data_IF_845609672149
#
_entry.id   IF_845609672149
#
_cell.length_a   1.000
_cell.length_b   1.000
_cell.length_c   1.000
_cell.angle_alpha   90.00
_cell.angle_beta   90.00
_cell.angle_gamma   90.00
#
_symmetry.space_group_name_H-M   'P 1'
#
loop_
_entity.id
_entity.type
_entity.pdbx_description
1 polymer ?
#
# COMPACT_ATOMS: atom_id res chain seq x y z
N UNK A 1 -3.52 -0.44 -32.55
CA UNK A 1 -4.53 -1.26 -33.23
C UNK A 1 -3.17 -1.33 -34.37
N UNK A 2 -2.79 -2.60 -34.73
CA UNK A 2 -1.67 -2.50 -36.25
C UNK A 2 -3.50 -2.72 -37.17
N UNK A 3 -3.03 -1.88 -38.57
CA UNK A 3 -3.96 -2.11 -39.75
C UNK A 3 -3.83 -3.11 -40.65
N UNK A 4 -4.54 -3.48 -41.00
CA UNK A 4 -4.47 -4.99 -41.95
C UNK A 4 -3.38 -4.44 -42.92
N UNK A 5 -2.77 -3.58 -43.59
CA UNK A 5 -2.00 -3.05 -44.30
C UNK A 5 -0.61 -3.85 -43.22
N UNK A 6 -0.56 -3.03 -42.03
CA UNK A 6 0.62 -3.27 -41.52
C UNK A 6 0.82 -4.56 -41.01
N UNK A 7 0.17 -5.61 -41.20
CA UNK A 7 0.40 -6.73 -41.18
C UNK A 7 0.82 -7.96 -42.19
N UNK A 8 -0.04 -7.07 -43.36
CA UNK A 8 0.15 -7.52 -44.47
C UNK A 8 2.06 -7.01 -44.46
N UNK A 9 2.46 -5.85 -44.43
CA UNK A 9 4.07 -5.58 -45.00
C UNK A 9 4.73 -6.36 -43.60
N UNK A 10 3.99 -6.33 -42.30
CA UNK A 10 5.19 -7.70 -41.61
C UNK A 10 5.09 -9.00 -42.35
N UNK A 11 4.30 -9.49 -42.64
CA UNK A 11 3.88 -10.78 -43.12
C UNK A 11 5.03 -10.89 -44.15
N UNK A 12 5.04 -10.10 -44.93
CA UNK A 12 5.94 -10.41 -46.40
C UNK A 12 7.41 -9.94 -45.57
N UNK A 13 7.77 -8.62 -44.73
CA UNK A 13 9.06 -8.80 -44.26
C UNK A 13 9.77 -9.90 -43.90
N UNK A 14 8.98 -10.86 -42.80
CA UNK A 14 9.33 -12.22 -42.02
C UNK A 14 9.42 -13.14 -43.18
N UNK A 15 8.68 -13.08 -44.24
CA UNK A 15 8.34 -13.95 -45.11
C UNK A 15 10.04 -13.93 -45.97
N UNK A 16 9.98 -12.77 -46.65
CA UNK A 16 11.96 -12.34 -47.45
C UNK A 16 12.93 -12.57 -46.22
N UNK A 17 12.89 -11.80 -45.41
CA UNK A 17 13.71 -12.13 -44.40
C UNK A 17 13.98 -13.55 -43.93
N UNK A 18 13.39 -14.72 -43.84
CA UNK A 18 13.27 -15.58 -43.41
C UNK A 18 13.72 -16.74 -44.55
N UNK A 19 13.60 -16.61 -45.75
CA UNK A 19 13.85 -17.06 -46.72
C UNK A 19 15.52 -16.54 -47.25
N UNK A 20 15.79 -15.28 -47.10
CA UNK A 20 17.08 -14.94 -46.96
C UNK A 20 18.34 -15.31 -45.94
N UNK A 21 17.73 -15.23 -44.65
CA UNK A 21 18.34 -16.17 -43.56
C UNK A 21 18.14 -17.63 -44.04
N UNK A 22 17.38 -18.19 -44.04
CA UNK A 22 17.83 -19.49 -44.26
C UNK A 22 18.49 -20.12 -45.48
N UNK A 23 18.40 -19.25 -46.65
CA UNK A 23 19.48 -19.60 -48.28
C UNK A 23 20.65 -18.83 -47.48
N UNK A 24 21.37 -18.19 -46.67
CA UNK A 24 22.17 -17.64 -45.98
C UNK A 24 22.82 -19.10 -45.46
N UNK A 25 21.52 -19.01 -44.43
CA UNK A 25 22.55 -20.36 -43.47
C UNK A 25 22.76 -21.49 -43.80
N UNK A 26 22.03 -22.48 -45.14
CA UNK A 26 22.34 -23.30 -45.77
C UNK A 26 23.58 -22.98 -46.60
N UNK A 27 23.80 -21.95 -47.22
CA UNK A 27 24.79 -21.41 -47.99
C UNK A 27 26.33 -22.14 -46.84
N UNK A 28 26.44 -20.97 -45.72
CA UNK A 28 27.08 -20.83 -44.45
C UNK A 28 27.56 -22.42 -44.18
N UNK A 29 26.65 -23.32 -43.91
CA UNK A 29 26.74 -25.03 -43.49
C UNK A 29 27.41 -25.50 -44.81
N UNK A 30 26.73 -25.59 -46.11
CA UNK A 30 27.07 -26.37 -47.22
C UNK A 30 28.80 -25.68 -47.68
N UNK A 31 29.26 -24.56 -47.63
CA UNK A 31 30.26 -23.94 -47.76
C UNK A 31 31.18 -24.68 -46.32
N UNK A 32 30.67 -24.98 -45.28
CA UNK A 32 31.90 -25.13 -43.85
C UNK A 32 31.83 -26.61 -44.36
N UNK A 33 31.10 -27.31 -44.72
CA UNK A 33 30.93 -28.96 -44.87
C UNK A 33 32.36 -28.90 -46.14
N UNK A 34 32.30 -28.21 -47.04
CA UNK A 34 33.15 -28.33 -48.78
C UNK A 34 34.69 -28.00 -47.61
N UNK A 35 34.71 -26.95 -46.89
CA UNK A 35 36.22 -26.81 -46.22
C UNK A 35 36.98 -27.83 -45.25
N UNK A 36 35.63 -28.30 -44.58
CA UNK A 36 36.21 -29.63 -43.94
C UNK A 36 36.69 -30.85 -44.56
N UNK A 37 36.64 -30.68 -46.58
CA UNK A 37 36.48 -31.71 -46.81
C UNK A 37 37.91 -31.51 -48.05
N UNK A 38 38.06 -30.18 -47.53
CA UNK A 38 39.06 -29.31 -47.85
C UNK A 38 39.21 -28.65 -49.71
N UNK A 39 38.36 -28.78 -49.98
CA UNK A 39 37.29 -28.33 -51.36
C UNK A 39 37.09 -26.57 -51.47
N UNK A 40 37.21 -25.94 -51.95
CA UNK A 40 36.63 -24.63 -52.11
C UNK A 40 35.47 -24.25 -52.31
N UNK A 41 34.82 -23.39 -51.24
CA UNK A 41 33.34 -22.95 -51.21
C UNK A 41 32.57 -22.34 -52.51
N UNK A 42 31.96 -22.64 -52.97
CA UNK A 42 31.11 -21.97 -54.23
C UNK A 42 30.96 -20.54 -53.73
N UNK A 43 30.99 -19.29 -54.68
CA UNK A 43 30.63 -18.03 -54.02
C UNK A 43 29.20 -17.58 -53.56
N UNK A 44 29.05 -16.90 -52.99
CA UNK A 44 28.01 -16.21 -52.29
C UNK A 44 27.27 -15.31 -53.42
N UNK A 45 26.44 -16.03 -54.00
CA UNK A 45 25.62 -15.36 -55.22
C UNK A 45 24.16 -15.72 -54.64
N UNK A 46 23.29 -14.92 -55.20
CA UNK A 46 21.86 -15.23 -55.76
C UNK A 46 22.09 -16.42 -56.40
N UNK A 47 22.59 -16.35 -57.83
CA UNK A 47 22.27 -17.72 -58.83
C UNK A 47 23.16 -18.96 -57.94
N UNK A 48 24.24 -18.64 -57.13
CA UNK A 48 24.61 -19.72 -56.09
C UNK A 48 23.41 -20.57 -55.48
N UNK A 49 22.44 -19.49 -54.68
CA UNK A 49 21.20 -19.58 -53.59
C UNK A 49 20.34 -20.68 -54.45
N UNK A 50 19.87 -20.08 -55.68
CA UNK A 50 19.11 -20.77 -57.10
C UNK A 50 19.55 -22.18 -57.43
N UNK A 51 20.90 -22.33 -57.55
CA UNK A 51 21.62 -23.31 -58.06
C UNK A 51 21.28 -24.35 -56.99
N UNK A 52 21.66 -23.79 -55.73
CA UNK A 52 21.43 -24.93 -54.67
C UNK A 52 19.85 -25.88 -54.41
N UNK A 53 19.41 -25.07 -55.07
CA UNK A 53 17.70 -25.80 -55.16
C UNK A 53 17.35 -26.56 -56.32
N UNK A 54 18.13 -26.24 -57.11
CA UNK A 54 17.72 -26.64 -58.80
C UNK A 54 18.84 -27.64 -59.41
N UNK A 55 19.81 -27.82 -58.68
CA UNK A 55 21.22 -28.36 -58.80
C UNK A 55 22.19 -28.58 -57.85
N UNK A 56 21.97 -29.19 -56.91
CA UNK A 56 22.73 -29.15 -56.00
C UNK A 56 24.18 -29.42 -56.05
N UNK A 57 24.39 -30.78 -57.30
CA UNK A 57 25.35 -31.44 -57.84
C UNK A 57 26.82 -30.56 -58.40
N UNK A 58 26.12 -29.15 -58.91
CA UNK A 58 26.34 -28.50 -60.08
C UNK A 58 27.44 -27.47 -58.69
N UNK A 59 26.78 -27.29 -58.02
CA UNK A 59 27.38 -26.08 -56.81
C UNK A 59 28.53 -26.62 -56.30
N UNK A 60 28.25 -28.20 -55.93
CA UNK A 60 29.07 -29.08 -54.56
C UNK A 60 29.67 -30.21 -55.23
N UNK A 61 30.09 -30.02 -56.29
CA UNK A 61 30.73 -31.15 -57.31
C UNK A 61 31.44 -32.05 -57.01
N UNK A 62 32.14 -31.66 -55.88
CA UNK A 62 33.20 -33.07 -55.17
C UNK A 62 33.25 -32.64 -53.48
N UNK A 63 32.06 -31.89 -53.36
CA UNK A 63 31.57 -32.16 -51.80
C UNK A 63 30.43 -32.53 -51.60
N UNK A 64 29.63 -32.99 -52.27
CA UNK A 64 28.08 -33.18 -52.51
C UNK A 64 27.61 -33.69 -50.70
N UNK A 65 28.13 -34.80 -50.48
CA UNK A 65 27.80 -35.72 -49.29
C UNK A 65 27.79 -34.70 -47.92
N UNK A 66 29.32 -33.83 -48.09
CA UNK A 66 30.06 -33.17 -46.89
C UNK A 66 29.11 -31.76 -46.33
N UNK A 67 28.89 -31.07 -47.52
CA UNK A 67 28.13 -29.43 -48.15
C UNK A 67 26.90 -29.88 -47.28
N UNK A 68 26.20 -30.98 -48.09
CA UNK A 68 24.82 -31.37 -47.63
C UNK A 68 24.68 -31.65 -46.26
N UNK A 69 25.56 -32.48 -45.30
CA UNK A 69 25.32 -32.69 -43.52
C UNK A 69 25.56 -31.57 -43.41
N UNK A 70 26.56 -30.42 -43.98
CA UNK A 70 27.21 -29.36 -43.38
C UNK A 70 26.00 -27.84 -43.30
N UNK A 71 25.70 -28.08 -44.20
CA UNK A 71 24.18 -27.37 -44.39
C UNK A 71 23.23 -27.69 -43.42
N UNK A 72 22.36 -29.07 -43.27
CA UNK A 72 21.66 -29.35 -42.36
C UNK A 72 21.97 -29.38 -41.09
N UNK A 73 22.80 -29.64 -40.78
CA UNK A 73 22.91 -29.41 -39.11
C UNK A 73 23.26 -28.21 -39.16
N UNK A 74 23.61 -27.30 -39.87
CA UNK A 74 23.81 -24.99 -39.74
C UNK A 74 22.53 -25.01 -39.75
N UNK A 75 21.25 -25.95 -40.50
CA UNK A 75 20.08 -24.81 -40.45
C UNK A 75 19.51 -25.64 -39.25
N UNK A 76 19.63 -26.49 -38.62
CA UNK A 76 18.80 -26.84 -37.53
C UNK A 76 19.64 -26.52 -36.29
N UNK A 77 20.70 -26.24 -36.34
CA UNK A 77 20.95 -25.56 -35.29
C UNK A 77 20.24 -23.86 -35.55
N UNK A 78 20.38 -23.34 -36.24
CA UNK A 78 19.49 -21.84 -36.47
C UNK A 78 18.52 -21.80 -36.25
N UNK A 79 17.48 -23.00 -36.86
CA UNK A 79 16.54 -22.70 -36.54
C UNK A 79 16.23 -23.17 -35.16
N UNK A 80 17.00 -24.18 -34.30
CA UNK A 80 17.08 -24.48 -32.66
C UNK A 80 16.99 -23.28 -32.16
N UNK A 81 18.47 -22.54 -32.14
CA UNK A 81 18.31 -21.42 -31.61
C UNK A 81 17.16 -19.98 -32.02
N UNK A 82 16.99 -20.19 -33.03
CA UNK A 82 15.40 -19.02 -33.37
C UNK A 82 14.62 -19.26 -32.42
N UNK A 83 14.05 -20.43 -32.52
CA UNK A 83 12.95 -21.23 -31.46
C UNK A 83 13.39 -21.29 -30.44
N UNK A 84 14.35 -21.12 -29.98
CA UNK A 84 14.82 -20.93 -28.68
C UNK A 84 14.68 -19.12 -27.90
N UNK A 85 14.82 -18.91 -28.96
CA UNK A 85 15.34 -16.83 -28.88
C UNK A 85 13.69 -16.69 -28.52
N UNK A 86 12.82 -17.03 -29.55
CA UNK A 86 11.45 -16.58 -29.97
C UNK A 86 10.91 -17.61 -28.13
N UNK A 87 11.01 -18.43 -28.25
CA UNK A 87 10.20 -19.02 -26.94
C UNK A 87 10.87 -17.53 -26.09
N UNK A 88 12.00 -17.54 -25.39
CA UNK A 88 12.41 -16.47 -24.52
C UNK A 88 11.54 -15.54 -24.43
N UNK A 89 11.72 -15.13 -25.84
CA UNK A 89 11.17 -13.45 -25.85
C UNK A 89 9.53 -13.56 -25.74
N UNK A 90 8.77 -14.62 -26.10
CA UNK A 90 7.28 -14.79 -25.75
C UNK A 90 7.08 -15.22 -24.35
N UNK A 91 8.09 -15.61 -23.63
CA UNK A 91 7.81 -15.89 -22.40
C UNK A 91 8.04 -14.21 -21.49
N UNK A 92 8.66 -13.22 -22.42
CA UNK A 92 8.74 -11.92 -21.51
C UNK A 92 7.73 -11.53 -21.39
N UNK A 93 7.59 -11.08 -23.16
CA UNK A 93 6.08 -10.15 -23.65
C UNK A 93 4.94 -10.52 -23.85
N UNK A 94 4.66 -12.04 -23.52
CA UNK A 94 3.24 -11.96 -24.09
C UNK A 94 2.95 -12.57 -22.60
N UNK A 95 1.97 -12.00 -21.96
CA UNK A 95 0.74 -11.79 -21.41
C UNK A 95 -0.72 -12.06 -22.50
N UNK A 96 -0.48 -13.47 -21.53
CA UNK A 96 -2.46 -14.01 -22.24
C UNK A 96 -3.74 -13.69 -21.50
N UNK A 97 -3.05 -12.91 -20.53
CA UNK A 97 -4.17 -12.69 -19.53
C UNK A 97 -4.90 -11.32 -19.66
N UNK A 98 -3.97 -10.53 -20.56
CA UNK A 98 -4.13 -8.57 -20.52
C UNK A 98 -3.75 -8.07 -19.08
N UNK A 99 -2.78 -8.66 -18.49
CA UNK A 99 -2.30 -8.06 -16.93
C UNK A 99 -1.14 -7.69 -17.78
N UNK A 100 -0.38 -6.92 -16.59
CA UNK A 100 0.97 -6.37 -16.66
C UNK A 100 1.66 -7.12 -17.13
N UNK A 101 2.65 -6.77 -18.42
CA UNK A 101 4.14 -7.95 -18.50
C UNK A 101 5.12 -7.76 -17.36
N UNK A 102 5.89 -8.47 -17.20
CA UNK A 102 6.76 -8.60 -15.76
C UNK A 102 7.78 -6.99 -16.32
N UNK A 103 8.28 -6.89 -17.44
CA UNK A 103 8.71 -5.78 -17.69
C UNK A 103 7.76 -4.20 -17.51
N UNK A 104 6.44 -3.95 -17.43
CA UNK A 104 6.01 -2.94 -17.01
C UNK A 104 6.11 -2.95 -15.09
N UNK A 105 5.83 -4.03 -14.50
CA UNK A 105 5.84 -4.23 -13.43
C UNK A 105 7.34 -4.16 -12.70
N UNK A 106 7.91 -4.22 -13.41
CA UNK A 106 9.93 -4.61 -13.17
C UNK A 106 10.64 -4.13 -11.88
N UNK A 107 9.74 -2.56 -11.54
CA UNK A 107 10.05 -2.16 -10.26
C UNK A 107 9.62 -2.80 -8.67
N UNK A 108 8.27 -3.40 -8.95
CA UNK A 108 8.17 -4.45 -8.11
C UNK A 108 8.37 -6.05 -8.16
N UNK A 109 9.75 -5.82 -8.92
CA UNK A 109 10.52 -7.30 -8.89
C UNK A 109 11.68 -7.56 -7.81
N UNK A 110 12.00 -8.66 -7.44
CA UNK A 110 12.90 -8.34 -6.13
C UNK A 110 14.38 -7.69 -6.38
N UNK A 111 14.97 -8.07 -7.38
CA UNK A 111 16.01 -6.96 -7.61
C UNK A 111 15.85 -5.39 -7.03
N UNK A 112 14.39 -4.85 -8.13
CA UNK A 112 14.37 -3.21 -7.88
C UNK A 112 13.72 -3.11 -6.58
N UNK A 113 13.06 -3.51 -5.76
CA UNK A 113 12.39 -3.78 -4.93
C UNK A 113 13.60 -3.71 -3.73
N UNK A 114 14.36 -4.77 -3.63
CA UNK A 114 15.66 -4.84 -2.39
C UNK A 114 16.24 -3.49 -2.40
N UNK A 115 16.28 -3.13 -4.14
CA UNK A 115 17.40 -1.58 -4.16
C UNK A 115 16.65 -0.74 -3.49
N UNK A 116 15.36 -0.78 -3.78
CA UNK A 116 14.24 0.61 -3.19
C UNK A 116 14.37 0.69 -1.52
N UNK A 117 14.34 -0.81 -0.79
CA UNK A 117 14.08 -1.02 0.43
C UNK A 117 15.77 -0.32 1.09
N UNK A 118 16.52 -0.79 0.70
CA UNK A 118 18.17 -0.57 1.24
C UNK A 118 18.24 1.05 0.80
N UNK A 119 17.36 1.81 0.06
CA UNK A 119 17.44 3.29 -0.03
C UNK A 119 16.41 3.78 0.87
N UNK A 120 15.36 3.70 0.87
CA UNK A 120 14.56 4.11 2.16
C UNK A 120 14.24 3.47 3.58
N UNK A 121 14.74 2.09 3.45
CA UNK A 121 14.97 1.66 5.18
C UNK A 121 16.36 1.81 5.94
N UNK A 122 16.76 3.09 6.36
CA UNK A 122 17.83 3.37 7.11
C UNK A 122 18.46 2.04 8.24
N UNK A 123 17.84 1.30 8.24
CA UNK A 123 18.12 0.13 8.80
C UNK A 123 18.90 -0.60 8.33
N UNK A 124 18.45 -0.87 7.03
CA UNK A 124 19.51 -1.86 5.40
C UNK A 124 20.19 -1.10 4.62
N UNK A 125 20.81 0.38 4.88
CA UNK A 125 21.70 1.09 4.13
C UNK A 125 23.06 0.41 4.00
N UNK A 126 23.29 -0.80 4.89
CA UNK A 126 24.52 -1.13 4.45
C UNK A 126 24.38 -2.77 4.10
N UNK A 127 23.31 -3.09 3.83
CA UNK A 127 23.27 -4.38 3.07
C UNK A 127 23.27 -4.65 2.12
N UNK A 128 24.24 -5.81 1.17
CA UNK A 128 23.84 -5.76 0.10
C UNK A 128 22.45 -6.26 -0.53
N UNK A 129 22.09 -5.58 -1.26
CA UNK A 129 20.68 -5.99 -2.04
C UNK A 129 20.21 -7.38 -2.70
N UNK A 130 21.62 -7.75 -2.91
CA UNK A 130 21.04 -9.75 -3.33
C UNK A 130 20.94 -10.58 -2.36
N UNK A 131 21.11 -10.17 -0.96
CA UNK A 131 21.64 -10.78 0.61
C UNK A 131 19.92 -11.07 1.00
N UNK A 132 19.37 -9.77 0.95
CA UNK A 132 18.01 -8.82 1.57
C UNK A 132 16.39 -10.25 1.45
N UNK A 133 16.51 -10.48 2.54
CA UNK A 133 15.23 -11.47 2.98
C UNK A 133 14.01 -10.82 2.00
N UNK A 134 13.50 -12.33 1.65
CA UNK A 134 11.66 -11.23 0.40
C UNK A 134 11.41 -10.78 1.75
N UNK A 135 10.81 -10.29 2.54
CA UNK A 135 10.56 -9.93 3.76
C UNK A 135 10.80 -8.36 4.05
N UNK A 136 12.57 -8.32 3.87
CA UNK A 136 12.81 -7.23 4.13
C UNK A 136 12.90 -6.10 2.59
N UNK A 137 11.99 -6.61 1.70
CA UNK A 137 12.15 -6.07 0.38
C UNK A 137 10.87 -5.20 0.04
N UNK A 138 10.06 -4.89 1.09
CA UNK A 138 9.17 -3.94 1.04
C UNK A 138 7.45 -5.11 1.16
N UNK A 139 6.21 -4.30 0.79
CA UNK A 139 5.11 -4.83 1.02
C UNK A 139 4.77 -6.06 -0.23
N UNK A 140 4.41 -7.35 0.46
CA UNK A 140 4.31 -8.00 -0.37
C UNK A 140 2.87 -8.37 -1.10
N UNK A 141 2.63 -7.97 -2.46
CA UNK A 141 1.79 -7.92 -3.44
C UNK A 141 1.30 -9.39 -3.79
N UNK A 142 2.02 -10.24 -3.91
CA UNK A 142 1.58 -11.85 -4.44
C UNK A 142 2.77 -11.88 -5.66
N UNK A 143 2.34 -12.85 -6.47
CA UNK A 143 3.09 -13.68 -7.72
C UNK A 143 2.63 -12.99 -9.42
N UNK A 144 3.77 -12.45 -10.05
CA UNK A 144 3.20 -12.29 -11.06
C UNK A 144 3.05 -13.52 -12.15
N UNK A 145 2.05 -13.30 -12.48
CA UNK A 145 1.75 -14.27 -13.53
C UNK A 145 2.08 -13.97 -14.94
N UNK A 146 2.68 -15.03 -15.65
CA UNK A 146 3.04 -16.23 -15.47
C UNK A 146 4.47 -16.30 -15.28
N UNK A 147 5.38 -15.68 -14.71
CA UNK A 147 6.38 -15.93 -14.67
C UNK A 147 6.99 -16.82 -13.05
N UNK A 148 5.43 -16.81 -11.65
CA UNK A 148 6.18 -16.91 -10.67
C UNK A 148 7.35 -16.05 -10.06
N UNK A 149 7.03 -14.81 -10.68
CA UNK A 149 7.91 -14.07 -9.77
C UNK A 149 7.58 -13.04 -8.86
N UNK A 150 7.96 -13.46 -7.49
CA UNK A 150 7.63 -12.60 -6.51
C UNK A 150 7.13 -11.18 -6.69
N UNK A 151 6.56 -9.94 -6.84
CA UNK A 151 6.09 -9.19 -6.68
C UNK A 151 6.47 -7.95 -5.02
N UNK A 152 6.81 -7.15 -4.62
CA UNK A 152 6.71 -6.23 -3.95
C UNK A 152 6.54 -4.52 -4.09
N UNK A 153 5.57 -4.54 -3.31
CA UNK A 153 5.46 -2.62 -3.27
C UNK A 153 6.35 -2.30 -2.24
N UNK A 154 6.79 -1.27 -2.17
CA UNK A 154 7.48 -0.31 -1.34
C UNK A 154 6.88 -0.12 -0.31
N UNK A 155 7.68 0.01 0.75
CA UNK A 155 7.17 0.43 2.37
C UNK A 155 6.72 1.62 2.30
N UNK A 156 7.36 2.94 0.94
CA UNK A 156 6.79 4.14 0.77
C UNK A 156 5.06 4.33 0.04
N UNK A 157 4.88 3.19 -0.40
CA UNK A 157 3.85 3.21 -1.41
C UNK A 157 2.26 2.96 -0.90
N UNK A 158 1.80 3.83 -1.18
CA UNK A 158 -0.11 3.44 -1.03
C UNK A 158 -1.19 2.24 -1.74
N UNK A 159 -0.78 1.47 -1.47
CA UNK A 159 -1.64 0.59 -1.60
C UNK A 159 -3.55 0.65 -2.00
N UNK A 160 -4.15 0.19 -2.84
CA UNK A 160 -5.42 0.08 -2.51
C UNK A 160 -5.89 -1.48 -3.53
N UNK A 161 -6.62 -2.09 -2.46
CA UNK A 161 -7.13 -3.09 -2.79
C UNK A 161 -8.81 -3.59 -2.62
N UNK A 162 -9.10 -3.89 -3.87
CA UNK A 162 -10.65 -3.95 -3.93
C UNK A 162 -10.99 -5.64 -4.28
N UNK A 163 -11.37 -5.94 -3.39
CA UNK A 163 -12.23 -7.09 -3.12
C UNK A 163 -13.18 -6.96 -2.80
N UNK A 164 -14.02 -8.44 -2.98
CA UNK A 164 -14.93 -8.47 -2.60
C UNK A 164 -15.16 -9.39 -1.30
N UNK A 165 -16.95 -9.30 -0.93
CA UNK A 165 -16.61 -10.20 0.67
C UNK A 165 -16.62 -11.58 0.47
N UNK A 166 -15.26 -11.69 1.68
CA UNK A 166 -14.99 -13.55 1.63
C UNK A 166 -13.96 -13.93 0.58
N UNK A 167 -13.31 -12.50 -0.12
CA UNK A 167 -12.28 -13.01 -1.40
C UNK A 167 -10.87 -13.04 -0.96
N UNK A 168 -10.74 -13.15 0.69
CA UNK A 168 -9.78 -13.46 1.70
C UNK A 168 -8.69 -11.98 1.53
N UNK A 169 -9.63 -10.89 1.81
CA UNK A 169 -8.92 -9.70 2.10
C UNK A 169 -7.98 -10.24 3.82
N UNK A 170 -8.09 -10.47 4.33
CA UNK A 170 -7.65 -10.47 5.74
C UNK A 170 -6.47 -11.65 5.64
N UNK A 171 -6.97 -12.99 5.06
CA UNK A 171 -5.73 -13.92 5.09
C UNK A 171 -4.54 -13.68 4.44
N UNK A 172 -5.04 -12.86 2.97
CA UNK A 172 -3.88 -12.96 1.49
C UNK A 172 -3.21 -11.44 1.93
N UNK A 173 -3.71 -10.37 2.55
CA UNK A 173 -3.16 -8.92 2.28
C UNK A 173 -2.73 -8.81 3.72
N UNK A 174 -3.71 -8.45 4.96
CA UNK A 174 -3.76 -7.95 5.93
C UNK A 174 -3.18 -8.21 7.07
N UNK A 175 -3.10 -10.03 7.27
CA UNK A 175 -2.48 -10.75 8.06
C UNK A 175 -0.71 -10.64 7.72
N UNK A 176 -0.38 -10.75 6.26
CA UNK A 176 0.81 -11.43 5.63
C UNK A 176 1.50 -9.39 6.37
N UNK A 177 0.95 -8.88 5.59
CA UNK A 177 1.41 -6.93 5.66
C UNK A 177 1.67 -6.78 7.83
N UNK A 178 1.11 -7.18 8.34
CA UNK A 178 1.46 -7.43 9.56
C UNK A 178 2.43 -8.05 10.21
N UNK A 179 2.17 -9.22 9.91
CA UNK A 179 3.33 -10.19 10.58
C UNK A 179 4.97 -9.66 9.44
N UNK A 180 4.83 -9.16 8.33
CA UNK A 180 6.11 -8.58 8.34
C UNK A 180 6.43 -7.56 8.03
N UNK A 181 5.49 -6.13 8.85
CA UNK A 181 5.39 -5.03 9.11
C UNK A 181 6.79 -4.64 9.68
N UNK A 182 7.91 -4.42 8.95
CA UNK A 182 9.56 -3.50 9.84
C UNK A 182 9.28 -2.42 10.69
N UNK A 183 8.58 -2.27 11.27
CA UNK A 183 8.18 -0.76 12.04
C UNK A 183 7.11 -1.21 12.86
N UNK A 184 6.46 0.18 13.70
CA UNK A 184 5.18 0.23 13.90
C UNK A 184 4.39 -0.10 13.17
N UNK A 185 3.28 -1.03 13.75
CA UNK A 185 2.09 -1.16 12.75
C UNK A 185 0.86 -0.80 13.45
N UNK A 186 0.52 0.40 12.76
CA UNK A 186 -1.48 0.79 12.77
C UNK A 186 -2.16 -0.05 12.20
N UNK A 187 -3.00 -0.98 13.09
CA UNK A 187 -3.90 -1.82 12.03
C UNK A 187 -5.81 -1.72 12.38
N UNK A 188 -5.90 -1.20 11.35
CA UNK A 188 -7.89 -1.10 11.50
C UNK A 188 -8.79 -2.08 11.39
N UNK A 189 -9.51 -2.16 12.15
CA UNK A 189 -10.21 -3.12 12.00
C UNK A 189 -11.77 -3.53 12.58
N UNK A 190 -13.02 -3.88 11.65
CA UNK A 190 -14.08 -4.15 12.18
C UNK A 190 -14.51 -5.80 12.31
N UNK A 191 -13.64 -6.44 12.36
CA UNK A 191 -13.50 -7.87 13.16
C UNK A 191 -12.12 -8.30 13.71
N UNK A 192 -12.20 -9.33 14.83
CA UNK A 192 -11.48 -9.73 15.27
C UNK A 192 -10.11 -10.97 14.49
N UNK A 193 -10.25 -10.55 13.35
CA UNK A 193 -9.63 -12.04 12.75
C UNK A 193 -8.23 -11.49 12.25
N UNK A 194 -7.96 -10.65 12.22
CA UNK A 194 -6.41 -9.91 11.74
C UNK A 194 -5.82 -10.22 13.33
N UNK A 195 -6.32 -9.31 14.24
CA UNK A 195 -6.15 -9.17 15.84
C UNK A 195 -5.94 -10.29 16.14
N UNK A 196 -7.04 -11.29 15.68
CA UNK A 196 -6.23 -12.89 16.56
C UNK A 196 -5.57 -13.72 16.09
N UNK A 197 -5.24 -13.60 14.29
CA UNK A 197 -3.64 -14.21 13.82
C UNK A 197 -2.92 -13.81 14.37
N UNK A 198 -2.05 -12.45 14.50
CA UNK A 198 -1.28 -11.31 14.72
C UNK A 198 -0.88 -11.42 15.74
N UNK A 199 -1.76 -10.96 16.87
CA UNK A 199 -1.01 -10.76 18.23
C UNK A 199 -0.16 -11.73 18.78
N UNK A 200 0.02 -12.77 19.14
CA UNK A 200 0.92 -13.57 19.37
C UNK A 200 2.41 -12.87 18.71
N UNK A 201 2.46 -13.17 17.34
CA UNK A 201 3.46 -12.67 16.63
C UNK A 201 4.00 -11.84 16.85
N UNK A 202 3.17 -10.51 16.86
CA UNK A 202 3.65 -9.45 16.88
C UNK A 202 4.03 -9.29 18.19
N UNK A 203 3.69 -9.66 19.36
CA UNK A 203 3.90 -9.61 20.60
C UNK A 203 5.15 -10.10 21.24
N UNK A 204 6.29 -10.97 20.66
CA UNK A 204 7.54 -11.08 20.09
C UNK A 204 8.18 -10.25 19.42
N UNK A 205 7.75 -9.12 18.70
CA UNK A 205 8.78 -7.89 18.58
C UNK A 205 8.80 -6.89 18.95
N UNK A 206 7.41 -6.42 19.83
CA UNK A 206 7.14 -5.12 20.38
C UNK A 206 5.66 -5.22 21.50
N UNK A 207 5.55 -4.31 21.54
CA UNK A 207 4.38 -4.08 22.54
C UNK A 207 3.06 -4.29 21.74
N UNK A 208 1.93 -4.86 22.13
CA UNK A 208 0.85 -4.97 21.61
C UNK A 208 -0.36 -4.31 22.17
N UNK A 209 -0.52 -2.85 21.53
CA UNK A 209 -1.56 -1.99 21.90
C UNK A 209 -2.73 -2.39 21.59
N UNK A 210 -4.21 -2.25 22.10
CA UNK A 210 -5.49 -2.50 21.57
C UNK A 210 -6.34 -1.47 21.96
N UNK A 211 -7.15 -1.16 21.22
CA UNK A 211 -8.42 -0.02 21.71
C UNK A 211 -9.56 -1.05 20.71
N UNK A 212 -10.23 -1.22 21.86
CA UNK A 212 -11.71 -1.68 21.30
C UNK A 212 -12.80 -1.76 22.12
N UNK A 213 -13.08 -0.28 22.30
CA UNK A 213 -14.52 0.44 22.24
C UNK A 213 -15.52 0.23 22.06
N UNK A 214 -15.79 -0.57 21.55
CA UNK A 214 -17.15 -1.58 20.61
C UNK A 214 -17.81 -3.27 20.97
N UNK A 215 -16.09 -3.74 21.62
CA UNK A 215 -15.91 -5.36 21.87
C UNK A 215 -15.71 -6.35 20.68
N UNK A 216 -15.50 -5.87 19.96
CA UNK A 216 -15.01 -6.34 18.49
C UNK A 216 -14.54 -7.57 19.12
N UNK A 217 -13.39 -7.48 19.76
CA UNK A 217 -12.86 -8.60 20.12
C UNK A 217 -12.82 -9.30 21.19
N UNK A 218 -13.92 -8.49 22.39
CA UNK A 218 -14.20 -8.84 23.41
C UNK A 218 -12.66 -8.65 24.57
N UNK A 219 -11.76 -7.88 23.98
CA UNK A 219 -10.67 -8.01 24.47
C UNK A 219 -11.02 -7.11 26.06
N UNK A 220 -10.01 -7.46 27.00
CA UNK A 220 -9.75 -6.85 28.52
C UNK A 220 -9.28 -5.69 28.12
N UNK A 221 -9.63 -4.20 28.81
CA UNK A 221 -8.70 -3.07 28.79
C UNK A 221 -7.43 -3.22 29.35
N UNK A 222 -6.10 -2.80 28.48
CA UNK A 222 -4.78 -3.27 29.10
C UNK A 222 -4.41 -1.77 28.93
N UNK A 223 -4.59 -0.72 28.20
CA UNK A 223 -4.16 1.03 28.03
C UNK A 223 -5.23 1.78 28.34
N UNK A 224 -4.65 2.98 28.77
CA UNK A 224 -6.10 4.19 28.31
C UNK A 224 -4.76 4.90 27.60
N UNK A 225 -5.48 6.15 26.81
CA UNK A 225 -5.05 7.19 25.98
C UNK A 225 -5.37 8.56 26.19
N UNK A 226 -4.34 9.51 26.44
CA UNK A 226 -4.92 10.78 27.15
C UNK A 226 -5.14 11.63 25.63
N UNK A 227 -6.20 11.49 25.65
CA UNK A 227 -6.82 12.56 24.44
C UNK A 227 -6.93 13.81 24.31
N UNK A 228 -6.70 14.47 25.77
CA UNK A 228 -6.52 15.62 25.92
C UNK A 228 -5.23 16.66 25.56
N UNK A 229 -4.24 15.60 25.53
CA UNK A 229 -2.85 15.77 25.49
C UNK A 229 -2.77 16.09 23.05
N UNK A 230 -3.58 15.64 22.75
CA UNK A 230 -3.75 16.15 21.42
C UNK A 230 -4.52 17.24 21.37
N UNK A 231 -5.26 17.82 22.45
CA UNK A 231 -5.27 19.66 21.89
C UNK A 231 -4.09 20.20 22.81
N UNK A 232 -2.61 19.64 22.47
CA UNK A 232 -2.06 20.94 22.93
C UNK A 232 -1.61 22.28 21.93
N UNK A 233 -2.22 21.94 20.92
CA UNK A 233 -1.87 23.33 19.99
C UNK A 233 -4.02 23.56 19.66
N UNK A 234 -3.74 24.31 18.56
CA UNK A 234 -5.13 24.72 18.48
C UNK A 234 -5.72 23.83 17.37
N UNK A 235 -4.52 23.88 16.45
CA UNK A 235 -4.44 22.70 15.22
C UNK A 235 -5.05 21.35 15.70
N UNK A 236 -4.32 20.94 16.60
CA UNK A 236 -4.86 19.66 17.44
C UNK A 236 -6.04 19.87 18.02
N UNK A 237 -7.01 20.47 19.05
CA UNK A 237 -7.97 20.59 19.31
C UNK A 237 -9.07 20.65 18.50
N UNK A 238 -8.77 21.32 17.18
CA UNK A 238 -9.55 21.46 15.54
C UNK A 238 -9.52 20.27 15.26
N UNK A 239 -8.65 19.40 14.84
CA UNK A 239 -8.37 17.96 14.44
C UNK A 239 -9.43 16.78 15.35
N UNK A 240 -9.09 17.02 16.82
CA UNK A 240 -9.65 16.35 17.78
C UNK A 240 -11.26 16.54 17.72
N UNK A 241 -12.01 17.82 17.74
CA UNK A 241 -13.14 18.30 17.82
C UNK A 241 -13.75 17.79 16.20
N UNK A 242 -12.93 17.63 14.74
CA UNK A 242 -13.91 17.21 13.83
C UNK A 242 -14.10 15.94 13.85
N UNK A 243 -13.24 14.82 14.56
CA UNK A 243 -13.76 13.13 14.43
C UNK A 243 -15.02 12.92 15.37
N UNK A 244 -15.63 13.81 16.75
CA UNK A 244 -16.58 13.70 17.19
C UNK A 244 -17.43 14.58 16.20
N UNK A 245 -17.63 15.60 15.19
CA UNK A 245 -18.01 16.43 14.94
C UNK A 245 -18.69 15.45 13.72
N UNK A 246 -18.04 14.94 12.75
CA UNK A 246 -18.16 14.05 11.52
C UNK A 246 -19.24 13.34 12.03
N UNK A 247 -19.95 12.99 13.50
CA UNK A 247 -20.58 11.97 13.82
C UNK A 247 -22.31 12.51 14.30
N UNK A 248 -22.46 13.82 13.45
CA UNK A 248 -23.61 14.43 13.70
C UNK A 248 -23.76 15.32 12.13
N UNK A 249 -22.82 15.33 11.85
CA UNK A 249 -22.72 15.96 10.53
C UNK A 249 -24.02 14.68 9.41
N UNK A 250 -24.64 15.36 7.94
CA UNK A 250 -25.29 14.94 7.44
C UNK A 250 -25.46 16.13 6.36
N UNK A 251 -25.91 15.55 4.26
CA UNK A 251 -26.11 16.81 3.99
C UNK A 251 -27.18 17.42 3.66
N UNK A 252 -28.26 16.57 4.85
CA UNK A 252 -29.47 16.96 5.02
C UNK A 252 -29.28 18.11 6.86
N UNK A 253 -28.44 17.78 7.33
CA UNK A 253 -28.83 18.73 8.66
C UNK A 253 -28.18 20.28 8.54
N UNK A 254 -28.45 21.06 8.83
CA UNK A 254 -28.01 22.56 8.79
C UNK A 254 -26.18 22.66 9.57
N UNK A 255 -25.32 22.70 8.51
CA UNK A 255 -23.95 23.11 8.73
C UNK A 255 -23.77 24.25 10.32
N UNK A 256 -24.15 24.89 10.26
CA UNK A 256 -24.31 25.57 11.61
C UNK A 256 -24.26 24.68 12.79
N UNK A 257 -25.22 24.09 13.35
CA UNK A 257 -25.03 23.52 13.98
C UNK A 257 -23.61 22.47 14.37
N UNK A 258 -23.10 21.63 13.42
CA UNK A 258 -22.09 20.98 13.08
C UNK A 258 -20.66 22.27 13.68
N UNK A 259 -20.89 23.09 12.67
CA UNK A 259 -19.81 23.94 13.37
C UNK A 259 -19.43 24.67 14.65
N UNK A 260 -21.16 25.10 14.87
CA UNK A 260 -20.73 25.99 16.36
C UNK A 260 -20.86 24.80 17.43
N UNK A 261 -21.10 23.83 16.94
CA UNK A 261 -20.78 22.32 18.01
C UNK A 261 -19.18 22.21 18.43
N UNK A 262 -18.62 22.34 17.10
CA UNK A 262 -17.10 22.16 17.12
C UNK A 262 -16.53 23.39 17.23
N UNK A 263 -16.69 24.51 17.43
CA UNK A 263 -15.98 25.55 18.01
C UNK A 263 -16.06 25.47 19.47
N UNK A 264 -17.17 24.81 19.85
CA UNK A 264 -17.35 24.60 21.00
C UNK A 264 -16.56 23.88 21.84
N UNK A 265 -16.32 22.88 21.09
CA UNK A 265 -15.42 21.25 21.56
C UNK A 265 -14.39 22.21 21.30
N UNK A 266 -13.79 22.87 20.62
CA UNK A 266 -12.29 23.48 20.39
C UNK A 266 -11.87 24.05 21.42
N UNK A 267 -12.83 24.80 21.78
CA UNK A 267 -12.46 26.05 23.24
C UNK A 267 -12.64 24.87 24.53
N UNK A 268 -13.31 23.70 24.58
CA UNK A 268 -13.19 23.21 25.77
C UNK A 268 -12.23 22.33 25.45
N UNK A 269 -11.89 21.32 25.09
CA UNK A 269 -10.78 21.11 25.01
C UNK A 269 -9.35 21.53 24.97
N UNK A 270 -9.21 22.59 24.84
CA UNK A 270 -7.97 23.70 24.71
C UNK A 270 -7.89 24.44 26.48
N UNK A 271 -9.45 24.55 27.01
CA UNK A 271 -9.15 25.00 28.25
C UNK A 271 -8.69 23.49 29.13
N UNK A 272 -9.54 22.27 28.74
CA UNK A 272 -8.79 21.11 29.71
C UNK A 272 -7.37 20.78 29.40
N UNK A 273 -7.06 21.55 28.50
CA UNK A 273 -5.51 21.07 27.85
C UNK A 273 -4.71 22.16 29.08
N UNK A 274 -5.04 23.03 29.31
CA UNK A 274 -4.75 24.45 30.30
C UNK A 274 -4.91 24.02 31.35
N UNK A 275 -5.87 23.66 32.00
CA UNK A 275 -6.13 23.16 33.62
C UNK A 275 -5.47 21.96 33.35
N UNK A 276 -5.04 21.15 32.90
CA UNK A 276 -4.18 19.81 33.00
C UNK A 276 -5.44 18.79 33.72
N UNK A 277 -6.12 18.80 33.19
CA UNK A 277 -7.90 18.35 33.01
C UNK A 277 -7.74 16.97 32.02
N UNK A 278 -9.18 16.44 32.20
CA UNK A 278 -9.86 15.09 31.38
C UNK A 278 -10.61 15.69 30.52
N UNK A 279 -11.04 14.06 29.54
CA UNK A 279 -12.04 14.21 29.20
C UNK A 279 -13.58 14.59 29.69
N UNK A 280 -13.45 13.81 31.28
CA UNK A 280 -14.25 14.61 31.87
C UNK A 280 -14.49 15.63 33.03
N UNK A 281 -13.54 16.77 32.21
CA UNK A 281 -13.98 17.95 32.47
C UNK A 281 -14.85 18.68 31.67
N UNK A 282 -14.36 18.27 30.39
CA UNK A 282 -15.23 18.50 29.18
C UNK A 282 -16.44 18.46 29.21
N UNK A 283 -16.66 16.78 29.60
CA UNK A 283 -17.97 15.79 30.01
C UNK A 283 -18.93 16.87 30.80
N UNK A 284 -18.11 17.69 32.05
CA UNK A 284 -18.57 18.33 33.16
C UNK A 284 -19.02 19.71 32.55
N UNK A 285 -18.49 20.32 31.93
CA UNK A 285 -18.87 21.58 31.22
C UNK A 285 -19.69 21.27 30.19
N UNK A 286 -19.95 20.44 28.98
CA UNK A 286 -20.71 20.11 28.21
C UNK A 286 -22.02 20.41 29.03
N UNK A 287 -21.89 19.80 30.01
CA UNK A 287 -23.71 19.35 31.03
C UNK A 287 -24.15 20.54 31.86
N UNK A 288 -23.77 21.63 32.08
CA UNK A 288 -23.92 22.35 32.61
C UNK A 288 -23.26 24.14 31.82
N UNK A 289 -24.61 24.75 30.78
CA UNK A 289 -23.68 26.13 30.12
C UNK A 289 -23.75 27.58 30.89
N UNK A 290 -24.03 27.13 31.93
CA UNK A 290 -23.77 28.38 33.44
C UNK A 290 -22.48 27.90 33.57
N UNK A 291 -21.53 27.03 34.00
CA UNK A 291 -20.49 26.93 34.30
C UNK A 291 -19.00 27.53 33.46
N UNK A 292 -18.64 28.32 33.84
CA UNK A 292 -18.01 29.21 33.66
C UNK A 292 -16.10 29.47 33.81
N UNK A 293 -15.97 27.67 34.29
CA UNK A 293 -14.38 27.60 34.68
C UNK A 293 -13.76 27.79 33.44
N UNK A 294 -14.08 26.70 31.91
CA UNK A 294 -13.49 26.67 30.56
C UNK A 294 -13.42 28.33 29.86
N UNK A 295 -14.42 28.67 30.09
CA UNK A 295 -13.85 30.27 29.73
C UNK A 295 -13.03 31.23 30.33
N UNK A 296 -12.84 30.71 31.61
CA UNK A 296 -11.91 31.80 32.44
C UNK A 296 -10.79 31.44 32.23
N UNK A 297 -10.63 29.79 31.80
CA UNK A 297 -9.01 29.17 32.18
C UNK A 297 -8.81 29.50 30.04
N UNK A 298 -9.86 29.51 29.39
CA UNK A 298 -9.43 30.06 28.20
C UNK A 298 -9.13 31.79 27.92
N UNK A 299 -9.72 32.80 29.10
CA UNK A 299 -9.56 33.64 28.89
C UNK A 299 -8.03 34.28 29.67
N UNK A 300 -7.36 32.95 30.56
CA UNK A 300 -6.19 33.73 31.19
C UNK A 300 -5.22 32.71 29.72
N UNK A 301 -5.36 32.07 28.87
CA UNK A 301 -4.59 31.49 28.37
C UNK A 301 -4.36 31.75 26.86
N UNK A 302 -5.76 31.84 26.17
CA UNK A 302 -5.75 31.51 24.68
C UNK A 302 -6.89 32.99 24.45
N UNK A 303 -6.66 34.88 24.62
CA UNK A 303 -8.05 35.32 25.08
C UNK A 303 -8.82 35.44 23.68
N UNK A 304 -7.83 35.40 22.91
CA UNK A 304 -8.55 35.34 20.95
C UNK A 304 -9.56 34.29 20.55
N UNK A 305 -9.19 33.06 21.25
CA UNK A 305 -10.19 31.51 21.27
C UNK A 305 -11.03 31.91 22.18
N UNK A 306 -10.62 32.50 23.41
CA UNK A 306 -12.12 32.89 24.20
C UNK A 306 -12.71 33.83 24.01
N UNK A 307 -12.68 34.55 23.22
CA UNK A 307 -14.16 35.85 22.33
C UNK A 307 -14.53 35.10 21.34
N UNK A 308 -13.58 34.18 20.22
CA UNK A 308 -14.41 33.36 19.46
C UNK A 308 -15.40 32.51 20.28
N UNK A 309 -15.07 31.72 21.22
CA UNK A 309 -15.84 31.26 21.48
C UNK A 309 -16.85 31.58 22.24
N UNK A 310 -16.67 32.70 23.22
CA UNK A 310 -17.97 33.15 23.90
C UNK A 310 -18.62 33.43 23.05
N UNK A 311 -18.20 34.62 21.69
CA UNK A 311 -19.06 34.79 20.87
C UNK A 311 -20.18 33.72 20.47
N UNK A 312 -19.37 32.50 20.16
CA UNK A 312 -20.36 31.16 19.83
C UNK A 312 -21.59 30.84 20.65
N UNK A 313 -21.08 30.95 21.59
CA UNK A 313 -22.06 30.41 23.14
C UNK A 313 -23.09 31.70 23.30
N UNK A 314 -22.66 33.14 23.01
CA UNK A 314 -23.32 34.08 23.97
C UNK A 314 -24.27 34.58 22.94
N UNK A 315 -25.33 33.53 22.40
CA UNK A 315 -25.98 34.23 21.38
C UNK A 315 -27.29 33.69 22.02
N UNK A 316 -28.92 34.45 21.74
CA UNK A 316 -30.28 33.71 22.49
C UNK A 316 -30.25 32.23 22.86
N UNK A 317 -30.49 32.20 23.81
CA UNK A 317 -30.71 31.02 25.03
C UNK A 317 -31.04 29.58 24.34
N UNK A 318 -32.16 30.05 23.41
CA UNK A 318 -32.32 29.11 22.88
C UNK A 318 -31.20 27.95 21.62
N UNK A 319 -30.79 29.19 20.89
CA UNK A 319 -29.98 28.76 20.05
C UNK A 319 -28.40 28.33 20.78
N UNK A 320 -28.35 28.75 22.25
CA UNK A 320 -27.01 28.44 22.94
C UNK A 320 -27.37 26.86 23.38
N UNK A 321 -28.39 26.92 23.76
CA UNK A 321 -29.02 25.29 24.15
C UNK A 321 -29.07 24.26 23.01
N UNK A 322 -29.18 24.72 21.92
CA UNK A 322 -29.06 24.07 20.63
C UNK A 322 -27.69 23.49 20.31
N UNK A 323 -26.80 24.36 20.67
CA UNK A 323 -25.18 23.96 20.60
C UNK A 323 -24.87 23.37 21.18
N UNK A 324 -24.79 23.36 22.36
CA UNK A 324 -24.78 22.34 23.15
C UNK A 324 -24.97 21.48 23.50
N UNK A 325 -26.49 21.06 22.68
CA UNK A 325 -27.16 19.85 22.50
C UNK A 325 -26.62 19.12 21.23
N UNK A 326 -26.28 19.49 20.33
CA UNK A 326 -25.33 18.72 19.06
C UNK A 326 -23.88 18.97 19.54
N UNK A 327 -23.20 19.56 20.50
CA UNK A 327 -21.80 19.33 21.10
C UNK A 327 -22.07 18.11 22.07
N UNK A 328 -22.78 17.71 22.53
CA UNK A 328 -23.02 16.84 23.62
C UNK A 328 -23.62 15.46 22.52
N UNK A 329 -24.17 15.32 21.75
CA UNK A 329 -24.56 14.46 20.79
C UNK A 329 -23.06 13.96 19.67
N UNK A 330 -22.29 14.67 19.76
CA UNK A 330 -21.29 14.55 18.63
C UNK A 330 -20.05 13.32 19.95
N UNK A 331 -20.05 13.96 21.28
CA UNK A 331 -19.44 13.22 22.10
C UNK A 331 -20.25 12.34 23.19
N UNK A 332 -21.30 11.80 22.15
CA UNK A 332 -22.24 11.28 23.35
C UNK A 332 -21.53 9.75 23.76
N UNK A 333 -20.42 9.20 22.87
CA UNK A 333 -19.68 7.69 22.98
C UNK A 333 -19.15 8.27 24.44
N UNK A 334 -18.78 9.28 25.18
CA UNK A 334 -17.70 9.36 26.00
C UNK A 334 -18.94 9.57 27.37
N UNK A 335 -20.52 9.19 27.71
CA UNK A 335 -21.59 8.80 28.18
C UNK A 335 -21.34 7.65 29.01
N UNK A 336 -20.52 6.47 28.09
CA UNK A 336 -20.17 5.35 27.89
C UNK A 336 -19.19 5.39 29.56
N UNK A 337 -19.37 5.53 30.52
CA UNK A 337 -18.28 5.00 31.30
C UNK A 337 -17.36 3.93 31.03
N UNK A 338 -17.44 2.69 30.62
CA UNK A 338 -16.35 1.31 29.99
C UNK A 338 -15.73 2.35 28.59
N UNK A 339 -16.48 3.33 27.36
CA UNK A 339 -15.95 4.29 26.87
C UNK A 339 -14.82 5.13 27.15
N UNK A 340 -15.08 5.80 28.08
CA UNK A 340 -14.34 6.85 28.77
C UNK A 340 -13.35 6.53 29.38
N UNK A 341 -13.42 4.93 29.81
CA UNK A 341 -12.66 4.43 30.46
C UNK A 341 -11.11 4.21 29.74
N UNK A 342 -11.51 4.27 28.14
CA UNK A 342 -10.49 4.06 27.41
C UNK A 342 -9.45 5.67 27.20
N UNK A 343 -10.36 6.96 27.65
CA UNK A 343 -9.50 8.12 26.92
C UNK A 343 -9.32 8.79 28.48
N UNK A 344 -9.35 8.14 29.84
CA UNK A 344 -9.01 8.68 30.90
C UNK A 344 -8.00 8.59 31.49
N UNK A 345 -7.28 9.06 32.89
CA UNK A 345 -6.16 8.63 33.29
C UNK A 345 -6.63 7.64 34.08
N UNK A 346 -5.80 5.91 34.54
CA UNK A 346 -6.17 4.80 35.16
C UNK A 346 -4.27 4.51 35.69
N UNK A 347 -4.36 4.70 36.59
CA UNK A 347 -3.14 4.37 37.34
C UNK A 347 -2.40 3.00 37.52
N UNK A 348 -3.30 2.21 36.81
CA UNK A 348 -3.33 0.51 36.87
C UNK A 348 -2.31 -0.21 35.53
N UNK A 349 -2.86 1.20 34.78
CA UNK A 349 -2.89 0.26 33.09
C UNK A 349 -1.80 1.45 32.57
N UNK A 350 -1.08 1.21 31.52
CA UNK A 350 0.34 1.89 30.74
C UNK A 350 -0.24 2.82 30.11
N UNK A 351 -0.40 4.06 29.77
CA UNK A 351 -0.45 5.30 29.10
C UNK A 351 -0.20 5.13 27.65
N UNK A 352 -1.02 5.06 26.46
CA UNK A 352 -0.34 4.74 25.12
C UNK A 352 -0.19 6.33 24.96
N UNK A 353 1.05 6.14 23.91
CA UNK A 353 1.88 7.18 23.45
C UNK A 353 1.89 7.06 21.76
N UNK A 354 1.44 7.88 21.05
CA UNK A 354 1.67 8.05 20.24
C UNK A 354 2.87 8.67 18.97
N UNK A 355 3.40 9.16 19.82
CA UNK A 355 4.69 9.81 19.63
C UNK A 355 6.17 8.50 19.89
N UNK A 356 5.81 8.00 20.90
CA UNK A 356 7.03 6.92 21.49
C UNK A 356 6.27 5.67 20.12
N UNK A 357 5.25 5.31 19.84
CA UNK A 357 4.48 4.58 18.93
C UNK A 357 5.10 4.49 17.78
N UNK A 358 5.58 5.40 16.89
CA UNK A 358 5.53 6.50 15.75
C UNK A 358 6.88 5.77 15.44
N UNK A 359 7.75 5.45 16.47
CA UNK A 359 9.53 5.07 16.46
C UNK A 359 9.58 3.95 16.86
N UNK A 360 8.46 2.99 17.35
CA UNK A 360 8.88 1.85 17.50
C UNK A 360 8.88 0.51 16.57
N UNK A 361 8.56 -0.85 17.12
CA UNK A 361 8.32 -1.57 16.46
C UNK A 361 6.61 -2.59 17.48
N UNK A 362 6.21 -1.55 17.95
CA UNK A 362 4.88 -2.18 18.76
C UNK A 362 3.72 -1.73 17.38
N UNK A 363 3.14 -2.34 18.14
CA UNK A 363 1.18 -2.85 17.27
C UNK A 363 0.33 -2.12 18.05
N UNK A 364 -0.91 -1.63 17.04
CA UNK A 364 -1.88 -0.57 17.58
C UNK A 364 -2.80 -1.35 16.90
N UNK A 365 -3.56 -2.20 17.37
CA UNK A 365 -5.11 -2.76 17.29
C UNK A 365 -5.96 -1.99 17.21
N UNK A 366 -6.93 -1.03 16.12
CA UNK A 366 -7.96 -0.35 16.56
C UNK A 366 -9.63 -1.03 16.33
N UNK A 367 -10.39 -1.25 17.24
CA UNK A 367 -11.07 -2.03 16.54
C UNK A 367 -12.34 -1.43 16.48
N UNK A 368 -13.17 -1.21 15.54
CA UNK A 368 -14.46 -0.74 15.88
C UNK A 368 -15.80 -1.11 14.92
N UNK A 369 -16.56 -1.47 15.04
CA UNK A 369 -17.48 -2.00 14.31
C UNK A 369 -17.72 -0.98 13.68
N UNK A 370 -18.99 -0.93 12.28
CA UNK A 370 -19.55 0.40 11.29
C UNK A 370 -20.54 0.92 11.94
N UNK A 371 -19.52 2.04 12.27
CA UNK A 371 -20.95 3.47 12.48
C UNK A 371 -20.49 2.88 14.44
N UNK A 372 -21.70 4.66 14.96
CA UNK A 372 -21.68 4.34 16.20
C UNK A 372 -20.30 5.44 16.55
N UNK A 373 -21.27 6.20 17.89
CA UNK A 373 -20.31 7.42 18.13
C UNK A 373 -18.78 6.82 18.99
N UNK A 374 -18.82 5.23 19.04
CA UNK A 374 -17.22 5.58 19.67
C UNK A 374 -16.26 5.06 18.78
N UNK A 375 -16.49 5.39 17.67
CA UNK A 375 -15.81 5.36 16.32
C UNK A 375 -15.35 6.33 16.46
N UNK A 376 -15.73 7.84 16.88
CA UNK A 376 -14.96 9.13 16.84
C UNK A 376 -13.61 8.59 17.90
N UNK A 377 -14.00 8.07 18.81
CA UNK A 377 -12.49 7.61 19.51
C UNK A 377 -11.46 7.08 18.92
N UNK A 378 -11.95 5.91 18.22
CA UNK A 378 -11.23 5.36 17.35
C UNK A 378 -10.09 6.05 16.05
N UNK A 379 -11.31 7.31 15.84
CA UNK A 379 -10.68 8.09 14.50
C UNK A 379 -9.66 9.09 15.08
N UNK A 380 -10.15 9.40 16.12
CA UNK A 380 -9.14 10.17 16.84
C UNK A 380 -7.89 9.78 17.29
N UNK A 381 -7.83 8.55 18.05
CA UNK A 381 -6.28 7.78 17.99
C UNK A 381 -5.87 7.70 17.04
N UNK A 382 -6.39 7.20 15.56
CA UNK A 382 -5.43 6.85 14.11
C UNK A 382 -4.98 8.32 13.95
N UNK A 383 -5.76 9.07 14.04
CA UNK A 383 -5.25 10.40 13.58
C UNK A 383 -3.98 11.41 14.66
N UNK A 384 -4.47 10.74 15.93
CA UNK A 384 -2.84 10.84 16.65
C UNK A 384 -1.75 10.32 16.08
N UNK A 385 -1.75 9.20 16.03
CA UNK A 385 -0.47 7.85 15.59
C UNK A 385 -0.30 8.91 14.25
N UNK A 386 -1.00 9.48 13.13
CA UNK A 386 -0.91 9.80 11.66
C UNK A 386 -0.02 11.04 11.79
N UNK A 387 0.28 11.68 12.85
CA UNK A 387 0.50 13.50 13.00
C UNK A 387 1.57 13.53 14.14
N UNK A 388 1.79 11.81 15.00
CA UNK A 388 3.09 12.17 15.49
C UNK A 388 4.71 12.07 14.94
#
# INVERSE_FOLDING_TARGET
MMTENDRMWAAGGVFFGGTAALAASTWAGAAAGAALTGETAAPASPLTVYRMVTDWSAVWPHSQTASLIGATLFDVAVVALVVWGLRLAFKWHRNPSSLATLHQVRELTPKHAARTATRLRASLRDTDPKKLAPADRGVLLGDHLPSGTELRGSDEDTFVAIMAPRAGKSTSLAIPVAEEAPGALLMTSNKADVYAATLASRARIGTTWVLDTQGVAQVERQMWWDMIAQAETLEGAERLASHFVTQITSEQADPFWSQAAGDLLVGLFRAAYWDGGTVRDVMKWLSDPAEKAPMRILYQHEPVLAEQVDSSINIAEETQSGIFQNARTAVSALRDERVLAWVTPDTRLPRFDPEHFATSKDTLYLLSKKGGPASAVVAALADAVFTA
#
